data_IF_117715401844
#
_entry.id   IF_117715401844
#
_cell.length_a   1.000
_cell.length_b   1.000
_cell.length_c   1.000
_cell.angle_alpha   90.00
_cell.angle_beta   90.00
_cell.angle_gamma   90.00
#
_symmetry.space_group_name_H-M   'P 1'
#
loop_
_entity.id
_entity.type
_entity.pdbx_description
1 polymer ?
#
# COMPACT_ATOMS: atom_id res chain seq x y z
N UNK A 1 -96.30 39.91 8.80
CA UNK A 1 -95.24 40.58 10.29
C UNK A 1 -94.15 39.78 10.13
N UNK A 2 -93.34 40.28 9.90
CA UNK A 2 -91.53 40.15 9.33
C UNK A 2 -90.43 39.65 10.44
N UNK A 3 -89.64 39.15 10.79
CA UNK A 3 -88.92 38.91 11.13
C UNK A 3 -87.42 38.82 10.56
N UNK A 4 -87.10 39.97 10.47
CA UNK A 4 -85.60 40.31 9.69
C UNK A 4 -84.63 39.40 10.75
N UNK A 5 -83.39 38.31 9.86
CA UNK A 5 -82.61 38.17 10.71
C UNK A 5 -81.19 38.79 10.10
N UNK A 6 -80.48 39.53 10.85
CA UNK A 6 -79.36 39.92 10.17
C UNK A 6 -78.43 38.72 10.64
N UNK A 7 -77.52 38.73 9.67
CA UNK A 7 -76.38 37.59 9.63
C UNK A 7 -74.95 38.25 10.28
N UNK A 8 -74.66 37.88 11.15
CA UNK A 8 -73.52 38.71 11.64
C UNK A 8 -72.24 37.86 10.98
N UNK A 9 -71.27 38.74 10.06
CA UNK A 9 -69.95 38.14 9.11
C UNK A 9 -68.87 38.00 10.97
N UNK A 10 -68.30 36.61 10.34
CA UNK A 10 -67.39 36.62 11.44
C UNK A 10 -65.47 37.02 10.30
N UNK A 11 -64.88 37.62 11.47
CA UNK A 11 -63.93 38.51 11.14
C UNK A 11 -62.77 37.01 10.62
N UNK A 12 -62.42 36.84 9.13
CA UNK A 12 -61.32 36.33 8.26
C UNK A 12 -59.78 36.75 9.23
N UNK A 13 -59.50 35.56 9.73
CA UNK A 13 -58.03 35.89 9.96
C UNK A 13 -57.02 35.36 9.26
N UNK A 14 -56.85 36.48 8.59
CA UNK A 14 -55.54 36.98 7.61
C UNK A 14 -54.07 36.78 8.56
N UNK A 15 -53.81 35.82 9.07
CA UNK A 15 -52.46 35.03 9.17
C UNK A 15 -51.80 34.49 8.34
N UNK A 16 -50.94 35.26 7.69
CA UNK A 16 -50.06 35.27 6.58
C UNK A 16 -48.90 34.89 7.17
N UNK A 17 -48.68 33.62 7.64
CA UNK A 17 -47.88 33.03 8.18
C UNK A 17 -46.94 32.61 6.98
N UNK A 18 -45.73 33.61 7.10
CA UNK A 18 -44.77 33.15 5.59
C UNK A 18 -44.36 31.99 5.81
N UNK A 19 -44.60 30.61 5.31
CA UNK A 19 -44.11 29.06 5.35
C UNK A 19 -42.99 29.45 5.30
N UNK A 20 -41.72 29.31 6.12
CA UNK A 20 -40.76 28.66 5.94
C UNK A 20 -40.28 27.87 4.73
N UNK A 21 -39.34 27.95 3.52
CA UNK A 21 -39.53 26.88 2.77
C UNK A 21 -38.56 25.77 3.23
N UNK A 22 -38.49 24.49 2.88
CA UNK A 22 -37.83 23.69 3.30
C UNK A 22 -36.49 24.02 3.25
N UNK A 23 -35.76 24.62 1.84
CA UNK A 23 -34.56 24.90 1.48
C UNK A 23 -34.36 25.68 3.22
N UNK A 24 -34.89 26.55 3.57
CA UNK A 24 -34.54 27.69 4.44
C UNK A 24 -34.53 26.82 5.59
N UNK A 25 -35.51 26.89 5.82
CA UNK A 25 -35.75 25.67 7.33
C UNK A 25 -33.91 24.85 7.30
N UNK A 26 -33.68 24.01 5.75
CA UNK A 26 -32.53 23.46 5.98
C UNK A 26 -31.28 24.30 6.25
N UNK A 27 -30.61 25.17 5.91
CA UNK A 27 -30.35 26.34 6.12
C UNK A 27 -29.81 26.65 7.56
N UNK A 28 -31.26 26.40 7.72
CA UNK A 28 -31.30 26.98 9.28
C UNK A 28 -30.39 25.71 10.69
N UNK A 29 -30.83 24.94 10.29
CA UNK A 29 -30.24 23.34 10.79
C UNK A 29 -28.98 23.20 10.16
N UNK A 30 -28.56 23.78 9.02
CA UNK A 30 -27.35 23.63 8.85
C UNK A 30 -26.10 24.26 9.37
N UNK A 31 -26.88 25.66 9.59
CA UNK A 31 -25.64 26.79 10.26
C UNK A 31 -25.90 25.89 12.06
N UNK A 32 -26.85 25.81 12.72
CA UNK A 32 -26.74 25.34 14.12
C UNK A 32 -26.18 23.80 13.83
N UNK A 33 -25.12 23.26 13.18
CA UNK A 33 -24.24 22.22 13.20
C UNK A 33 -25.63 20.88 12.46
N UNK A 34 -26.46 20.98 13.04
CA UNK A 34 -27.87 19.56 12.78
C UNK A 34 -27.39 19.26 10.79
N UNK A 35 -26.13 18.77 10.46
CA UNK A 35 -26.38 18.41 9.51
C UNK A 35 -27.13 17.47 8.86
N UNK A 36 -27.72 16.56 9.97
CA UNK A 36 -28.29 15.46 9.31
C UNK A 36 -29.91 15.95 9.53
N UNK A 37 -30.62 16.81 9.70
CA UNK A 37 -31.31 17.87 9.79
C UNK A 37 -31.58 18.50 8.52
N UNK A 38 -30.58 19.36 8.44
CA UNK A 38 -30.50 20.02 7.04
C UNK A 38 -30.80 19.14 5.63
N UNK A 39 -29.40 18.06 5.96
CA UNK A 39 -29.61 17.43 4.80
C UNK A 39 -30.79 16.19 4.21
N UNK A 40 -32.01 16.11 5.36
CA UNK A 40 -33.19 15.35 5.54
C UNK A 40 -34.09 16.21 4.59
N UNK A 41 -34.09 18.07 5.48
CA UNK A 41 -34.96 18.74 4.58
C UNK A 41 -34.56 19.01 2.99
N UNK A 42 -33.45 19.16 2.85
CA UNK A 42 -32.58 19.62 1.42
C UNK A 42 -33.60 18.81 0.43
N UNK A 43 -33.41 16.96 1.39
CA UNK A 43 -33.85 15.72 0.50
C UNK A 43 -35.40 16.12 0.40
N UNK A 44 -36.03 16.57 1.30
CA UNK A 44 -37.52 16.81 1.03
C UNK A 44 -37.77 18.01 -0.05
N UNK A 45 -37.04 19.23 -0.19
CA UNK A 45 -36.89 20.35 -1.43
C UNK A 45 -36.71 19.64 -2.56
N UNK A 46 -36.04 18.98 -2.54
CA UNK A 46 -35.16 18.03 -3.98
C UNK A 46 -36.45 17.27 -4.36
N UNK A 47 -37.50 16.99 -3.74
CA UNK A 47 -38.72 15.72 -4.26
C UNK A 47 -39.47 16.83 -4.42
N UNK A 48 -39.55 17.95 -4.23
CA UNK A 48 -40.56 19.31 -4.55
C UNK A 48 -39.98 20.20 -6.21
N UNK A 49 -38.67 20.36 -5.92
CA UNK A 49 -37.89 20.97 -6.98
C UNK A 49 -36.89 20.20 -7.46
N UNK A 50 -36.61 19.29 -8.11
CA UNK A 50 -35.77 18.39 -8.34
C UNK A 50 -34.61 18.68 -9.55
N UNK A 51 -34.83 19.95 -9.86
CA UNK A 51 -34.04 20.87 -11.02
C UNK A 51 -33.37 21.82 -10.60
N UNK A 52 -33.21 22.09 -9.18
CA UNK A 52 -32.84 23.33 -8.53
C UNK A 52 -31.41 22.86 -7.88
N UNK A 53 -30.24 23.34 -8.73
CA UNK A 53 -29.10 22.69 -8.51
C UNK A 53 -28.32 23.62 -6.60
N UNK A 54 -29.18 24.81 -6.30
CA UNK A 54 -28.79 25.02 -5.02
C UNK A 54 -29.11 24.12 -4.05
N UNK A 55 -29.72 23.20 -4.23
CA UNK A 55 -30.64 22.42 -3.32
C UNK A 55 -29.30 20.90 -2.71
N UNK A 56 -28.95 20.43 -4.21
CA UNK A 56 -28.21 19.35 -4.24
C UNK A 56 -26.64 20.07 -3.48
N UNK A 57 -26.00 21.43 -3.73
CA UNK A 57 -24.88 22.01 -3.48
C UNK A 57 -24.99 22.08 -2.06
N UNK A 58 -26.12 22.78 -1.72
CA UNK A 58 -26.46 22.63 0.34
C UNK A 58 -26.61 21.03 0.80
N UNK A 59 -26.91 20.43 -0.02
CA UNK A 59 -27.18 18.82 0.27
C UNK A 59 -25.35 18.57 0.54
N UNK A 60 -24.90 18.57 -0.78
CA UNK A 60 -23.66 18.15 -0.49
C UNK A 60 -22.46 18.90 0.65
N UNK A 61 -23.09 19.94 1.10
CA UNK A 61 -22.05 20.29 2.06
C UNK A 61 -23.07 19.90 3.60
N UNK A 62 -23.89 19.63 3.50
CA UNK A 62 -24.60 18.94 4.92
C UNK A 62 -23.70 17.11 5.14
N UNK A 63 -23.72 16.44 3.63
CA UNK A 63 -22.95 15.40 3.53
C UNK A 63 -21.39 15.19 4.15
N UNK A 64 -21.02 16.53 3.12
CA UNK A 64 -19.49 16.79 3.31
C UNK A 64 -19.16 17.03 5.35
N UNK A 65 -19.98 17.38 5.81
CA UNK A 65 -19.61 17.51 7.09
C UNK A 65 -20.10 16.34 8.04
N UNK A 66 -21.24 15.49 7.08
CA UNK A 66 -21.01 14.12 8.21
C UNK A 66 -20.26 13.30 7.25
N UNK A 67 -19.42 13.54 7.05
CA UNK A 67 -18.21 12.62 6.33
C UNK A 67 -18.73 11.25 5.73
N UNK A 68 -20.63 11.75 4.66
CA UNK A 68 -20.49 10.78 3.55
C UNK A 68 -20.16 10.90 2.20
N UNK A 69 -19.13 10.73 2.06
CA UNK A 69 -18.00 11.59 1.06
C UNK A 69 -18.88 11.56 -0.43
N UNK A 70 -19.10 9.99 -0.22
CA UNK A 70 -19.55 9.26 -1.88
C UNK A 70 -21.15 10.29 -2.42
N UNK A 71 -21.91 9.91 -1.10
CA UNK A 71 -22.88 11.25 -1.43
C UNK A 71 -23.22 12.74 -1.66
N UNK A 72 -21.85 13.11 -0.89
CA UNK A 72 -21.26 14.57 -0.95
C UNK A 72 -20.87 14.90 -2.52
N UNK A 73 -20.03 14.04 -2.88
CA UNK A 73 -19.98 13.89 -4.37
C UNK A 73 -20.68 13.84 -5.48
N UNK A 74 -21.67 12.78 -5.26
CA UNK A 74 -22.62 12.81 -6.28
C UNK A 74 -24.14 13.90 -6.32
N UNK A 75 -24.04 14.40 -5.15
CA UNK A 75 -24.95 16.04 -4.96
C UNK A 75 -23.88 17.27 -5.52
N UNK A 76 -22.62 17.29 -5.52
CA UNK A 76 -21.74 18.07 -5.99
C UNK A 76 -21.84 18.05 -7.62
N UNK A 77 -21.43 16.86 -8.23
CA UNK A 77 -21.98 16.46 -9.54
C UNK A 77 -23.04 16.72 -10.00
N UNK A 78 -23.98 16.75 -9.44
CA UNK A 78 -25.47 16.88 -9.80
C UNK A 78 -25.67 17.97 -10.07
N UNK A 79 -25.01 19.42 -8.62
CA UNK A 79 -25.25 20.57 -9.23
C UNK A 79 -24.37 21.42 -10.56
N UNK A 80 -23.45 20.65 -10.32
CA UNK A 80 -22.46 21.14 -11.83
C UNK A 80 -23.68 20.73 -13.30
N UNK A 81 -23.97 19.24 -13.17
CA UNK A 81 -24.94 18.90 -14.49
C UNK A 81 -26.20 19.94 -14.36
N UNK A 82 -26.85 20.36 -13.29
CA UNK A 82 -27.99 21.04 -13.17
C UNK A 82 -27.32 22.53 -13.77
N UNK A 83 -26.70 22.56 -13.64
CA UNK A 83 -25.85 24.43 -13.43
C UNK A 83 -24.29 24.57 -13.67
N UNK A 84 -24.10 24.11 -15.29
CA UNK A 84 -22.48 23.73 -15.56
C UNK A 84 -21.64 24.87 -15.07
N UNK A 85 -22.10 26.56 -15.48
CA UNK A 85 -21.68 27.71 -15.12
C UNK A 85 -21.50 27.95 -13.85
N UNK A 86 -21.60 27.58 -12.74
CA UNK A 86 -21.92 28.12 -12.01
C UNK A 86 -20.89 27.52 -11.06
N UNK A 87 -19.69 28.44 -10.59
CA UNK A 87 -18.59 28.06 -9.15
C UNK A 87 -18.93 26.96 -8.48
N UNK A 88 -20.19 27.66 -7.70
CA UNK A 88 -19.84 26.86 -6.56
C UNK A 88 -20.56 24.64 -6.94
N UNK A 89 -20.78 24.34 -7.83
CA UNK A 89 -20.35 23.11 -8.10
C UNK A 89 -19.04 22.67 -8.16
N UNK A 90 -18.54 23.15 -8.58
CA UNK A 90 -16.70 22.43 -9.33
C UNK A 90 -16.15 22.78 -7.33
N UNK A 91 -16.70 24.09 -6.94
CA UNK A 91 -16.26 24.15 -5.46
C UNK A 91 -16.89 23.59 -4.43
N UNK A 92 -17.59 22.52 -4.37
CA UNK A 92 -18.29 22.00 -3.28
C UNK A 92 -17.65 20.39 -3.76
N UNK A 93 -17.47 20.12 -5.29
CA UNK A 93 -16.87 19.09 -5.72
C UNK A 93 -15.15 19.15 -5.41
N UNK A 94 -14.55 20.33 -5.45
CA UNK A 94 -13.41 19.89 -5.41
C UNK A 94 -13.48 20.52 -3.45
N UNK A 95 -13.91 20.52 -2.18
CA UNK A 95 -13.66 20.65 -0.91
C UNK A 95 -14.74 18.50 -0.81
N UNK A 96 -15.38 18.05 -1.64
CA UNK A 96 -15.40 16.69 -1.58
C UNK A 96 -14.09 15.95 -1.64
N UNK A 97 -13.33 16.12 -2.74
CA UNK A 97 -12.32 15.26 -3.36
C UNK A 97 -11.14 16.23 -2.01
N UNK A 98 -10.91 17.03 -1.62
CA UNK A 98 -9.82 17.10 -0.75
C UNK A 98 -10.39 16.20 0.17
N UNK A 99 -11.37 15.88 1.06
CA UNK A 99 -11.55 15.08 2.19
C UNK A 99 -11.42 13.50 1.94
N UNK A 100 -11.63 13.35 0.52
CA UNK A 100 -10.93 12.05 0.01
C UNK A 100 -10.01 11.70 0.03
N UNK A 101 -8.79 13.11 -0.08
CA UNK A 101 -7.47 12.92 -0.16
C UNK A 101 -7.10 13.02 -1.44
N UNK A 102 -7.99 13.14 -2.72
CA UNK A 102 -7.80 13.03 -4.08
C UNK A 102 -7.49 14.46 -4.33
N UNK A 103 -6.39 15.18 -4.01
CA UNK A 103 -5.86 16.03 -4.33
C UNK A 103 -5.36 16.76 -5.62
N UNK A 104 -5.27 16.24 -6.57
CA UNK A 104 -5.39 16.39 -7.88
C UNK A 104 -6.94 16.61 -8.00
N UNK A 105 -7.16 15.95 -8.35
CA UNK A 105 -9.12 16.50 -8.68
C UNK A 105 -9.65 17.01 -8.40
N UNK A 106 -9.14 17.84 -6.83
CA UNK A 106 -9.39 18.71 -5.98
C UNK A 106 -8.84 19.90 -6.77
N UNK A 107 -7.76 20.04 -7.46
CA UNK A 107 -6.99 21.08 -7.92
C UNK A 107 -8.32 21.39 -8.62
N UNK A 108 -8.32 20.85 -9.99
CA UNK A 108 -8.82 20.68 -10.79
C UNK A 108 -10.07 21.28 -11.06
N UNK A 109 -10.65 19.98 -9.77
CA UNK A 109 -12.02 21.08 -9.45
C UNK A 109 -12.40 22.64 -9.01
N UNK A 110 -10.87 23.16 -8.21
CA UNK A 110 -11.21 24.79 -7.80
C UNK A 110 -10.40 25.48 -9.16
N UNK A 111 -9.64 24.74 -9.64
CA UNK A 111 -9.27 25.49 -11.11
C UNK A 111 -10.85 25.76 -11.95
N UNK A 112 -11.02 25.46 -12.39
CA UNK A 112 -12.63 25.11 -13.24
C UNK A 112 -13.07 26.29 -12.41
N UNK A 113 -13.42 26.15 -10.71
CA UNK A 113 -14.62 27.29 -10.02
C UNK A 113 -13.87 28.51 -10.27
N UNK A 114 -12.27 28.74 -10.19
CA UNK A 114 -11.93 29.71 -10.44
C UNK A 114 -11.99 30.72 -11.65
N UNK A 115 -11.95 29.63 -12.94
CA UNK A 115 -12.21 30.63 -14.01
C UNK A 115 -13.74 31.20 -14.17
N UNK A 116 -14.98 30.19 -13.30
CA UNK A 116 -16.31 31.04 -13.28
C UNK A 116 -16.44 32.21 -12.46
N UNK A 117 -15.44 32.06 -11.26
CA UNK A 117 -14.85 33.12 -10.19
C UNK A 117 -13.53 33.79 -9.62
N UNK A 118 -13.19 34.43 -10.70
CA UNK A 118 -11.79 34.35 -10.71
C UNK A 118 -10.95 35.71 -8.66
N UNK A 119 -12.47 36.33 -8.81
CA UNK A 119 -11.96 37.23 -7.71
C UNK A 119 -12.64 36.36 -6.38
N UNK A 120 -13.03 35.10 -6.27
CA UNK A 120 -13.23 34.31 -5.50
C UNK A 120 -11.69 34.03 -4.20
N UNK A 121 -11.60 34.52 -3.12
CA UNK A 121 -10.04 35.01 -2.31
C UNK A 121 -10.63 33.25 -1.53
N UNK A 122 -11.72 32.68 -1.35
CA UNK A 122 -11.87 31.17 -0.99
C UNK A 122 -11.32 30.16 -1.75
N UNK A 123 -11.66 30.28 -3.21
CA UNK A 123 -10.99 29.57 -4.17
C UNK A 123 -9.65 29.39 -4.10
N UNK A 124 -8.97 30.23 -4.34
CA UNK A 124 -7.76 30.94 -4.44
C UNK A 124 -6.99 30.31 -2.88
N UNK A 125 -7.65 30.64 -1.78
CA UNK A 125 -6.97 29.86 -0.59
C UNK A 125 -6.73 28.69 -0.55
N UNK A 126 -7.85 28.09 -1.05
CA UNK A 126 -8.30 26.71 -1.05
C UNK A 126 -7.02 25.76 -2.43
N UNK A 127 -6.99 26.58 -3.59
CA UNK A 127 -6.24 26.02 -4.52
C UNK A 127 -4.66 26.01 -4.06
N UNK A 128 -4.06 27.09 -3.32
CA UNK A 128 -2.94 27.04 -2.37
C UNK A 128 -2.58 25.95 -1.35
N UNK A 129 -3.80 25.90 -0.56
CA UNK A 129 -3.32 24.53 -0.01
C UNK A 129 -3.33 23.57 0.35
N UNK A 130 -4.13 22.87 -1.09
CA UNK A 130 -4.25 21.66 -1.87
C UNK A 130 -3.10 21.55 -2.85
N UNK A 131 -2.62 22.52 -3.43
CA UNK A 131 -1.44 22.25 -4.20
C UNK A 131 -0.34 22.21 -3.20
N UNK A 132 -0.18 22.58 -2.12
CA UNK A 132 0.97 22.26 -0.72
C UNK A 132 0.49 21.16 -0.18
N UNK A 133 -0.59 20.40 -0.15
CA UNK A 133 -1.23 18.81 0.23
C UNK A 133 -0.65 17.89 -0.76
N UNK A 134 -1.10 18.46 -1.85
CA UNK A 134 -0.66 17.45 -3.29
C UNK A 134 0.84 17.30 -3.17
N UNK A 135 1.17 18.31 -3.32
CA UNK A 135 3.02 18.12 -3.11
C UNK A 135 3.95 17.70 -2.06
N UNK A 136 2.56 17.27 -1.02
CA UNK A 136 3.49 16.90 0.04
C UNK A 136 3.31 15.00 0.44
N UNK A 137 2.07 15.20 -0.25
CA UNK A 137 1.79 13.40 -0.51
C UNK A 137 2.19 12.83 -1.28
N UNK A 138 2.72 13.79 -2.50
CA UNK A 138 3.82 12.51 -3.51
C UNK A 138 4.93 12.82 -3.29
N UNK A 139 5.86 13.76 -2.28
CA UNK A 139 7.35 13.65 -1.66
C UNK A 139 6.41 12.61 -0.64
N UNK A 140 6.06 12.21 0.21
CA UNK A 140 6.24 11.52 1.21
C UNK A 140 5.77 9.96 -0.10
N UNK A 141 5.08 10.18 -0.78
CA UNK A 141 4.78 8.27 -1.91
C UNK A 141 6.30 8.55 -2.18
N UNK A 142 7.18 9.17 -2.57
CA UNK A 142 8.55 9.21 -3.20
C UNK A 142 9.43 8.67 -2.18
N UNK A 143 9.50 9.31 -1.41
CA UNK A 143 10.46 9.20 0.16
C UNK A 143 9.80 7.34 0.36
N UNK A 144 8.83 7.49 0.40
CA UNK A 144 8.13 5.66 0.76
C UNK A 144 8.93 4.67 -0.58
N UNK A 145 8.28 4.92 -1.71
CA UNK A 145 8.63 3.97 -3.00
C UNK A 145 10.32 4.11 -2.73
N UNK A 146 11.25 5.18 -2.29
CA UNK A 146 12.86 5.27 -2.20
C UNK A 146 13.44 4.39 -0.96
N UNK A 147 12.54 4.63 -0.01
CA UNK A 147 12.66 3.29 1.68
C UNK A 147 11.99 1.68 1.17
N UNK A 148 11.46 2.17 0.16
CA UNK A 148 10.73 0.75 -0.02
C UNK A 148 11.37 0.03 -1.04
N UNK A 149 12.02 0.92 -1.58
CA UNK A 149 13.02 -0.56 -2.91
C UNK A 149 14.46 -0.49 -2.07
N UNK A 150 14.91 -1.23 -1.68
CA UNK A 150 16.35 -2.15 -1.72
C UNK A 150 16.34 -2.68 -2.95
N UNK A 151 17.45 -1.72 -3.39
CA UNK A 151 17.76 -2.07 -5.04
C UNK A 151 18.97 -3.28 -4.15
N UNK A 152 18.00 -4.52 -4.53
CA UNK A 152 18.94 -5.66 -4.49
C UNK A 152 20.19 -6.22 -5.71
N UNK A 153 19.11 -5.87 -6.69
CA UNK A 153 20.75 -5.82 -7.87
C UNK A 153 21.92 -5.01 -7.97
N UNK A 154 21.58 -3.88 -7.30
CA UNK A 154 22.70 -2.92 -6.75
C UNK A 154 23.45 -3.43 -5.76
N UNK A 155 22.81 -3.96 -4.93
CA UNK A 155 23.87 -4.99 -3.67
C UNK A 155 24.43 -6.45 -3.68
N UNK A 156 24.05 -6.64 -4.89
CA UNK A 156 24.63 -8.30 -5.45
C UNK A 156 25.24 -8.27 -7.15
N UNK A 157 25.85 -6.81 -7.27
CA UNK A 157 26.50 -6.50 -8.01
C UNK A 157 28.02 -6.90 -8.36
N UNK A 158 28.32 -6.79 -6.91
CA UNK A 158 29.70 -7.76 -6.87
C UNK A 158 29.56 -9.48 -7.34
N UNK A 159 28.83 -9.86 -6.35
CA UNK A 159 28.34 -11.46 -6.69
C UNK A 159 27.89 -11.61 -8.11
N UNK A 160 27.44 -10.40 -8.83
CA UNK A 160 27.63 -10.86 -10.39
C UNK A 160 28.80 -10.67 -11.23
N UNK A 161 29.77 -10.32 -10.43
CA UNK A 161 31.16 -10.39 -11.28
C UNK A 161 32.08 -11.96 -10.66
N UNK A 162 31.11 -12.25 -9.39
CA UNK A 162 32.34 -13.15 -9.13
C UNK A 162 31.23 -14.51 -9.69
N UNK A 163 30.03 -14.69 -9.85
CA UNK A 163 29.21 -15.64 -10.61
C UNK A 163 29.49 -15.66 -12.55
N UNK A 164 29.91 -14.59 -12.71
CA UNK A 164 30.48 -14.15 -14.20
C UNK A 164 31.75 -15.45 -14.18
N UNK A 165 33.10 -14.90 -13.66
CA UNK A 165 33.77 -16.03 -13.43
C UNK A 165 33.90 -17.21 -13.16
N UNK A 166 33.07 -17.45 -12.08
CA UNK A 166 32.82 -19.10 -11.88
C UNK A 166 32.29 -20.23 -13.04
N UNK A 167 31.07 -19.23 -13.56
CA UNK A 167 30.28 -19.54 -14.49
C UNK A 167 30.91 -19.62 -16.16
N UNK A 168 32.09 -18.84 -16.42
CA UNK A 168 32.83 -18.65 -17.87
C UNK A 168 32.03 -17.60 -18.84
N UNK A 169 31.29 -16.53 -17.93
CA UNK A 169 30.60 -15.61 -18.68
C UNK A 169 29.54 -15.38 -17.84
N UNK A 170 29.03 -13.99 -18.57
CA UNK A 170 27.71 -12.90 -17.89
C UNK A 170 26.52 -13.61 -18.66
N UNK A 171 26.60 -14.17 -19.53
CA UNK A 171 25.37 -14.79 -20.49
C UNK A 171 25.06 -16.24 -19.56
N UNK A 172 26.38 -17.02 -19.50
CA UNK A 172 25.75 -18.00 -18.42
C UNK A 172 25.62 -18.22 -17.23
N UNK A 173 25.74 -17.41 -16.31
CA UNK A 173 25.05 -16.60 -15.16
C UNK A 173 23.90 -15.98 -15.17
N UNK A 174 23.35 -15.33 -16.16
CA UNK A 174 22.65 -14.34 -16.02
C UNK A 174 21.15 -14.97 -15.55
N UNK A 175 21.13 -16.43 -15.68
CA UNK A 175 19.71 -17.17 -15.14
C UNK A 175 19.71 -17.20 -13.85
N UNK A 176 20.84 -17.42 -13.22
CA UNK A 176 21.39 -17.73 -12.28
C UNK A 176 21.36 -16.30 -10.76
N UNK A 177 21.61 -15.69 -11.65
CA UNK A 177 21.63 -14.37 -10.95
C UNK A 177 20.24 -13.45 -10.73
N UNK A 178 19.71 -13.81 -12.00
CA UNK A 178 18.01 -13.06 -11.63
C UNK A 178 17.47 -13.96 -10.77
N UNK A 179 17.79 -15.00 -10.88
CA UNK A 179 16.54 -16.07 -9.90
C UNK A 179 16.70 -15.76 -8.65
N UNK A 180 18.36 -15.32 -8.40
CA UNK A 180 18.71 -14.79 -6.78
C UNK A 180 17.92 -12.96 -6.73
N UNK A 181 18.10 -12.45 -7.46
CA UNK A 181 17.55 -11.04 -7.53
C UNK A 181 15.82 -11.02 -7.39
N UNK A 182 15.26 -12.16 -8.31
CA UNK A 182 14.06 -12.39 -7.85
C UNK A 182 13.27 -12.76 -6.13
N UNK A 183 13.97 -13.99 -6.44
CA UNK A 183 14.00 -14.48 -5.04
C UNK A 183 14.17 -13.76 -3.52
N UNK A 184 15.09 -12.63 -3.47
CA UNK A 184 15.59 -11.54 -2.41
C UNK A 184 14.28 -10.14 -2.86
N UNK A 185 14.13 -9.86 -3.65
CA UNK A 185 13.09 -8.91 -4.30
C UNK A 185 11.62 -9.71 -3.47
N UNK A 186 11.77 -10.69 -4.30
CA UNK A 186 10.05 -11.23 -3.82
C UNK A 186 9.65 -11.50 -2.02
N UNK A 187 11.22 -11.66 -0.92
CA UNK A 187 11.11 -12.17 0.03
C UNK A 187 10.93 -10.23 0.73
N UNK A 188 11.65 -8.88 0.64
CA UNK A 188 11.37 -8.37 0.54
C UNK A 188 10.26 -7.62 0.40
N UNK A 189 9.77 -7.91 -0.75
CA UNK A 189 8.49 -7.85 -0.70
C UNK A 189 7.22 -8.39 0.11
N UNK A 190 7.27 -9.37 -0.32
CA UNK A 190 6.71 -10.24 1.45
C UNK A 190 6.88 -9.28 3.03
N UNK A 191 7.84 -9.01 3.19
CA UNK A 191 8.50 -8.59 4.16
C UNK A 191 7.66 -7.40 4.38
N UNK A 192 7.65 -6.39 3.36
CA UNK A 192 6.97 -4.79 3.64
C UNK A 192 5.09 -5.43 3.17
N UNK A 193 4.33 -6.51 3.09
CA UNK A 193 2.86 -6.79 2.47
C UNK A 193 2.65 -6.95 4.26
N UNK A 194 3.51 -7.94 4.85
CA UNK A 194 2.81 -8.28 5.56
C UNK A 194 3.54 -8.70 7.16
N UNK A 195 4.96 -7.86 7.06
CA UNK A 195 6.07 -8.02 8.19
C UNK A 195 6.41 -9.21 8.24
N UNK A 196 6.45 -10.41 7.56
CA UNK A 196 6.62 -11.55 7.68
C UNK A 196 7.29 -12.48 6.56
N UNK A 197 8.35 -13.45 6.42
CA UNK A 197 8.51 -14.24 5.71
C UNK A 197 8.36 -15.52 6.15
N UNK A 198 7.80 -16.20 4.99
CA UNK A 198 7.84 -17.78 5.14
C UNK A 198 8.83 -18.36 4.95
N UNK A 199 9.72 -19.55 5.72
CA UNK A 199 10.78 -20.24 5.52
C UNK A 199 10.34 -21.32 4.22
N UNK A 200 11.42 -20.83 2.85
CA UNK A 200 11.28 -21.57 1.86
C UNK A 200 12.64 -21.86 1.04
N UNK A 201 12.65 -22.77 0.49
CA UNK A 201 13.41 -23.51 -0.56
C UNK A 201 12.81 -23.16 -2.09
N UNK A 202 13.79 -22.24 -2.52
CA UNK A 202 13.48 -21.97 -4.45
C UNK A 202 14.73 -22.63 -5.25
N UNK A 203 14.64 -23.57 -6.06
CA UNK A 203 15.23 -24.36 -6.61
C UNK A 203 15.38 -23.73 -8.46
N UNK A 204 16.30 -23.08 -9.01
CA UNK A 204 16.85 -23.02 -10.20
C UNK A 204 16.70 -24.16 -11.41
N UNK A 205 15.89 -25.00 -12.00
CA UNK A 205 16.44 -25.79 -12.72
C UNK A 205 17.14 -25.69 -14.14
N UNK A 206 17.90 -26.81 -14.15
CA UNK A 206 18.45 -26.60 -15.78
C UNK A 206 17.65 -27.19 -16.77
N UNK A 207 17.15 -26.22 -17.67
CA UNK A 207 16.47 -26.22 -18.85
C UNK A 207 16.53 -27.32 -19.84
N UNK A 208 18.39 -27.36 -19.80
CA UNK A 208 18.70 -28.09 -21.19
C UNK A 208 18.68 -29.65 -20.33
N UNK A 209 18.49 -29.92 -19.78
CA UNK A 209 18.28 -31.10 -18.89
C UNK A 209 16.71 -31.49 -18.57
N UNK A 210 15.94 -30.96 -18.54
CA UNK A 210 14.73 -31.06 -18.15
C UNK A 210 13.54 -30.42 -18.92
N UNK A 211 12.23 -31.67 -19.31
CA UNK A 211 11.56 -31.17 -20.45
C UNK A 211 10.13 -30.18 -19.25
N UNK A 212 11.29 -29.82 -17.96
CA UNK A 212 10.07 -29.07 -17.16
C UNK A 212 9.96 -27.48 -17.35
N UNK A 213 9.36 -26.88 -16.43
CA UNK A 213 9.45 -25.50 -16.12
C UNK A 213 10.93 -25.25 -15.67
N UNK A 214 11.07 -23.85 -15.89
CA UNK A 214 12.48 -23.10 -15.76
C UNK A 214 12.80 -23.50 -13.61
N UNK A 215 11.59 -23.18 -13.32
CA UNK A 215 11.74 -22.72 -11.91
C UNK A 215 10.76 -24.27 -10.82
N UNK A 216 11.61 -25.00 -10.41
CA UNK A 216 10.55 -25.96 -9.36
C UNK A 216 9.64 -25.72 -8.36
N UNK A 217 8.81 -26.22 -7.88
CA UNK A 217 8.03 -25.82 -7.19
C UNK A 217 8.87 -25.31 -5.60
N UNK A 218 7.90 -24.56 -5.27
CA UNK A 218 8.97 -23.73 -4.04
C UNK A 218 8.39 -24.65 -2.81
N UNK A 219 9.28 -25.01 -2.02
CA UNK A 219 9.26 -26.37 -0.70
C UNK A 219 9.50 -24.98 0.33
N UNK A 220 8.12 -25.20 1.32
CA UNK A 220 8.17 -25.31 2.69
C UNK A 220 8.97 -25.97 3.70
N UNK A 221 9.33 -25.04 4.42
CA UNK A 221 10.73 -25.67 5.61
C UNK A 221 10.19 -25.83 7.04
N UNK A 222 8.47 -24.62 6.98
CA UNK A 222 8.59 -24.37 8.15
C UNK A 222 8.98 -25.67 9.47
N UNK A 223 8.51 -26.65 8.97
CA UNK A 223 8.68 -27.91 10.09
C UNK A 223 10.37 -28.43 10.02
N UNK A 224 10.76 -27.69 9.61
CA UNK A 224 12.68 -28.18 9.43
C UNK A 224 13.39 -27.59 10.60
N UNK A 225 12.81 -26.28 11.31
CA UNK A 225 13.05 -25.81 12.36
C UNK A 225 12.73 -26.25 13.98
N UNK A 226 11.65 -27.39 13.83
CA UNK A 226 10.93 -28.21 14.73
C UNK A 226 11.84 -28.75 15.71
N UNK A 227 12.61 -29.69 15.09
CA UNK A 227 13.91 -30.30 15.82
C UNK A 227 15.00 -30.79 15.18
N UNK A 228 15.96 -31.33 15.73
CA UNK A 228 17.33 -31.29 15.17
C UNK A 228 17.14 -32.98 14.31
N UNK A 229 16.07 -33.55 14.54
CA UNK A 229 15.59 -35.14 13.60
C UNK A 229 14.67 -34.72 12.34
N UNK A 230 13.69 -33.57 12.24
CA UNK A 230 13.07 -32.82 11.16
C UNK A 230 14.03 -31.86 10.29
N UNK A 231 14.89 -31.45 10.68
CA UNK A 231 15.95 -30.32 10.51
C UNK A 231 17.30 -31.72 9.93
N UNK A 232 17.15 -32.47 10.10
CA UNK A 232 18.24 -33.75 9.16
C UNK A 232 17.20 -34.05 8.10
N UNK A 233 15.80 -34.67 8.50
CA UNK A 233 15.60 -35.50 7.39
C UNK A 233 15.02 -34.28 6.07
N UNK A 234 14.43 -33.21 6.58
CA UNK A 234 13.51 -32.25 5.67
C UNK A 234 15.50 -31.82 4.78
N UNK A 235 16.70 -31.31 5.22
CA UNK A 235 17.68 -31.18 4.16
C UNK A 235 18.50 -32.34 3.78
N UNK A 236 18.34 -33.57 4.09
CA UNK A 236 18.65 -34.87 3.41
C UNK A 236 17.63 -35.05 2.37
N UNK A 237 16.14 -34.75 2.50
CA UNK A 237 15.55 -34.80 1.29
C UNK A 237 15.77 -33.36 0.07
N UNK A 238 15.89 -32.46 0.85
CA UNK A 238 16.29 -31.40 0.10
C UNK A 238 17.61 -31.37 -1.13
N UNK A 239 18.76 -32.22 -0.62
CA UNK A 239 19.79 -32.54 -1.51
C UNK A 239 19.50 -33.64 -2.30
N UNK A 240 18.54 -34.38 -1.78
CA UNK A 240 18.27 -35.28 -2.96
C UNK A 240 17.61 -35.19 -3.64
N UNK A 241 16.37 -33.90 -3.43
CA UNK A 241 15.73 -33.16 -4.95
C UNK A 241 16.83 -32.82 -5.32
N UNK A 242 17.84 -31.30 -5.19
CA UNK A 242 18.63 -30.74 -6.24
C UNK A 242 19.28 -31.53 -7.11
N UNK A 243 19.90 -32.99 -6.31
CA UNK A 243 20.80 -33.84 -7.57
C UNK A 243 19.60 -34.07 -8.70
N UNK A 244 17.98 -34.73 -8.04
CA UNK A 244 17.09 -36.03 -8.85
C UNK A 244 16.12 -34.98 -10.05
N UNK A 245 16.63 -33.13 -9.75
CA UNK A 245 15.72 -32.29 -10.37
C UNK A 245 17.14 -31.57 -10.95
N UNK A 246 18.60 -31.71 -11.20
CA UNK A 246 19.03 -31.33 -12.16
C UNK A 246 19.12 -29.74 -11.75
N UNK A 247 19.37 -28.99 -10.61
CA UNK A 247 19.17 -28.11 -9.92
C UNK A 247 20.35 -27.29 -9.96
N UNK A 248 20.61 -25.97 -11.04
CA UNK A 248 21.96 -25.57 -11.27
C UNK A 248 22.11 -24.68 -10.11
N UNK A 249 20.74 -23.96 -9.05
CA UNK A 249 20.95 -23.70 -7.84
C UNK A 249 19.82 -23.44 -7.22
N UNK A 250 20.09 -22.91 -5.55
CA UNK A 250 19.09 -22.84 -4.80
C UNK A 250 19.14 -21.66 -4.07
N UNK A 251 17.74 -21.03 -3.80
CA UNK A 251 17.64 -19.80 -2.66
C UNK A 251 17.01 -20.25 -1.76
N UNK A 252 16.83 -20.28 -0.40
CA UNK A 252 16.80 -20.32 1.22
C UNK A 252 16.50 -19.43 1.70
N UNK A 253 14.90 -19.17 1.96
CA UNK A 253 14.86 -18.05 2.65
C UNK A 253 14.03 -18.01 4.01
N UNK A 254 14.39 -17.78 5.22
CA UNK A 254 14.07 -17.69 6.56
C UNK A 254 14.31 -16.95 7.34
N UNK A 255 13.03 -15.95 7.77
CA UNK A 255 13.10 -15.36 9.17
C UNK A 255 13.84 -15.47 10.48
N UNK A 256 14.34 -14.70 11.36
CA UNK A 256 15.43 -14.63 12.08
C UNK A 256 14.92 -15.71 13.13
N UNK A 257 13.42 -15.64 13.27
CA UNK A 257 12.97 -15.67 14.59
C UNK A 257 13.05 -17.22 14.40
N UNK A 258 13.13 -18.04 13.24
CA UNK A 258 12.94 -19.43 13.69
C UNK A 258 14.04 -20.11 13.54
N UNK A 259 14.88 -19.76 13.09
CA UNK A 259 16.38 -19.87 13.46
C UNK A 259 17.10 -19.88 14.87
N UNK A 260 17.12 -20.43 15.50
CA UNK A 260 17.71 -20.84 16.82
C UNK A 260 18.96 -19.98 16.77
N UNK A 261 19.11 -19.02 17.32
CA UNK A 261 20.25 -17.99 17.52
C UNK A 261 20.94 -18.43 18.72
N UNK A 262 21.72 -19.13 19.08
CA UNK A 262 23.22 -18.30 18.67
C UNK A 262 24.10 -18.97 18.71
N UNK A 263 24.27 -20.23 17.70
CA UNK A 263 25.63 -20.78 17.01
C UNK A 263 26.20 -20.43 16.09
N UNK A 264 25.74 -19.48 15.51
CA UNK A 264 26.74 -19.10 14.38
C UNK A 264 27.67 -18.05 15.28
N UNK A 265 27.40 -17.17 16.03
CA UNK A 265 27.68 -16.12 16.60
C UNK A 265 28.86 -16.53 17.71
N UNK A 266 29.10 -17.95 18.28
CA UNK A 266 29.65 -18.49 19.25
C UNK A 266 30.93 -18.26 18.86
N UNK A 267 32.14 -18.53 17.87
CA UNK A 267 33.05 -18.24 17.23
C UNK A 267 33.97 -16.77 16.97
N UNK A 268 32.90 -15.83 17.42
CA UNK A 268 33.37 -14.57 16.91
C UNK A 268 33.50 -13.56 18.15
N UNK A 269 34.36 -14.27 19.17
CA UNK A 269 34.34 -13.83 20.61
C UNK A 269 33.24 -13.27 21.09
N UNK A 270 33.47 -11.98 21.89
CA UNK A 270 33.03 -10.95 22.97
C UNK A 270 31.90 -9.78 22.21
N UNK A 271 31.93 -9.95 20.45
CA UNK A 271 31.26 -9.25 19.90
C UNK A 271 30.03 -9.30 19.91
N UNK A 272 28.88 -8.43 20.37
CA UNK A 272 27.44 -8.56 20.39
C UNK A 272 27.20 -8.71 18.47
N UNK A 273 26.54 -9.20 17.93
CA UNK A 273 26.20 -9.11 16.50
C UNK A 273 25.18 -7.61 16.30
N UNK A 274 25.56 -6.99 15.35
CA UNK A 274 24.96 -5.62 15.19
C UNK A 274 23.89 -6.10 15.31
N UNK A 275 23.10 -6.67 14.18
CA UNK A 275 21.89 -6.68 14.17
C UNK A 275 21.52 -7.70 15.39
N UNK A 276 22.06 -7.94 16.54
CA UNK A 276 21.13 -8.66 17.58
C UNK A 276 19.49 -8.07 18.01
N UNK A 277 19.40 -6.64 17.78
CA UNK A 277 18.18 -6.27 18.50
C UNK A 277 16.70 -6.17 16.67
N UNK A 278 17.75 -6.29 15.72
CA UNK A 278 16.91 -6.01 14.45
C UNK A 278 16.44 -7.41 14.05
N UNK A 279 15.38 -7.13 13.58
CA UNK A 279 14.03 -8.03 12.85
C UNK A 279 14.68 -8.28 11.85
N UNK A 280 13.97 -9.41 10.33
CA UNK A 280 14.60 -9.65 9.27
C UNK A 280 14.80 -10.90 9.05
N UNK A 281 15.51 -11.19 8.32
CA UNK A 281 15.37 -12.64 7.38
C UNK A 281 16.51 -12.88 6.76
N UNK A 282 17.31 -13.93 6.70
CA UNK A 282 18.22 -14.81 6.38
C UNK A 282 17.86 -15.06 5.05
N UNK A 283 19.18 -15.03 3.34
CA UNK A 283 18.76 -15.20 2.62
C UNK A 283 19.98 -16.17 2.03
N UNK A 284 20.24 -17.69 1.73
CA UNK A 284 21.11 -18.27 1.60
C UNK A 284 20.88 -18.72 -0.11
N UNK A 285 21.84 -18.10 -0.72
CA UNK A 285 22.53 -18.96 -2.14
C UNK A 285 23.16 -19.84 -2.35
N UNK A 286 22.80 -20.72 -2.67
CA UNK A 286 23.90 -21.92 -3.21
C UNK A 286 24.05 -22.11 -4.32
N UNK A 287 24.96 -22.75 -5.19
CA UNK A 287 25.23 -23.32 -6.31
C UNK A 287 26.12 -24.49 -6.15
N UNK A 288 26.58 -25.49 -7.23
CA UNK A 288 27.63 -26.58 -6.90
C UNK A 288 29.12 -25.46 -7.07
N UNK A 289 29.33 -24.18 -7.24
CA UNK A 289 30.38 -23.12 -7.55
C UNK A 289 30.61 -22.39 -6.33
N UNK A 290 29.16 -21.86 -5.57
CA UNK A 290 29.41 -20.59 -4.83
C UNK A 290 28.38 -20.97 -3.96
N UNK A 291 28.23 -20.36 -2.95
CA UNK A 291 27.68 -20.62 -1.73
C UNK A 291 28.10 -19.09 -0.84
N UNK A 292 26.93 -18.62 -0.61
CA UNK A 292 26.57 -17.16 -0.11
C UNK A 292 25.20 -16.60 0.60
N UNK A 293 25.50 -15.83 2.46
CA UNK A 293 24.86 -15.56 2.84
C UNK A 293 24.48 -14.19 3.20
N UNK A 294 23.32 -14.34 3.18
CA UNK A 294 22.91 -12.61 3.57
C UNK A 294 22.08 -12.67 4.73
N UNK A 295 22.05 -11.42 5.33
CA UNK A 295 21.01 -10.68 6.13
C UNK A 295 20.27 -9.78 5.94
N UNK A 296 19.19 -10.22 5.73
CA UNK A 296 18.18 -8.39 5.14
C UNK A 296 17.88 -7.88 6.72
N UNK A 297 18.06 -7.20 7.62
CA UNK A 297 17.55 -6.36 8.49
C UNK A 297 16.33 -5.80 8.53
N UNK A 298 15.13 -5.64 9.00
CA UNK A 298 14.18 -5.37 8.85
C UNK A 298 13.88 -4.68 10.23
N UNK A 299 13.04 -3.55 9.97
CA UNK A 299 12.35 -2.74 11.38
C UNK A 299 10.91 -2.49 11.07
N UNK A 300 10.06 -2.20 11.55
CA UNK A 300 8.74 -1.45 12.19
C UNK A 300 8.43 -0.48 13.03
N UNK A 301 8.54 0.64 11.69
CA UNK A 301 8.53 1.55 12.49
C UNK A 301 7.44 2.60 12.38
N UNK A 302 6.82 2.83 13.55
CA UNK A 302 5.49 3.70 13.38
C UNK A 302 4.29 2.59 12.42
N UNK A 303 4.23 1.69 12.62
CA UNK A 303 3.49 0.87 11.64
C UNK A 303 3.69 0.69 10.03
N UNK A 304 4.87 1.02 9.94
CA UNK A 304 5.47 0.92 8.58
C UNK A 304 6.73 -0.54 8.13
N UNK A 305 6.62 -1.08 7.98
CA UNK A 305 7.59 -1.78 7.97
C UNK A 305 8.56 -1.59 6.63
N UNK A 306 10.20 -2.02 7.17
CA UNK A 306 10.93 -1.32 6.22
C UNK A 306 12.08 -2.57 6.28
N UNK A 307 12.40 -2.66 4.95
CA UNK A 307 14.13 -3.79 5.44
C UNK A 307 14.87 -2.59 4.49
N UNK A 308 16.42 -2.84 5.01
CA UNK A 308 17.31 -2.10 4.82
C UNK A 308 17.95 -3.10 4.15
N UNK A 309 19.51 -2.44 3.51
CA UNK A 309 20.31 -3.38 2.57
C UNK A 309 20.32 -4.04 3.07
N UNK A 310 20.65 -5.14 1.93
CA UNK A 310 21.10 -7.32 2.39
C UNK A 310 22.51 -6.92 3.02
N UNK A 311 22.81 -7.24 3.93
CA UNK A 311 24.10 -7.64 4.41
C UNK A 311 24.99 -9.05 4.31
N UNK A 312 25.79 -9.10 3.45
CA UNK A 312 26.67 -10.26 3.22
C UNK A 312 27.24 -10.77 4.84
N UNK A 313 27.30 -12.20 5.03
CA UNK A 313 27.60 -12.69 5.72
C UNK A 313 29.11 -13.67 5.65
N UNK A 314 29.85 -13.69 6.48
CA UNK A 314 31.09 -14.67 6.36
C UNK A 314 30.06 -16.20 6.90
N UNK A 315 30.04 -17.00 6.01
CA UNK A 315 29.45 -18.52 6.50
C UNK A 315 30.79 -19.07 7.76
N UNK A 316 31.61 -18.83 7.17
CA UNK A 316 32.94 -19.57 8.05
C UNK A 316 32.72 -20.85 8.29
N UNK A 317 33.16 -21.18 9.85
CA UNK A 317 33.13 -22.29 10.25
C UNK A 317 31.28 -22.78 10.90
N UNK A 318 31.17 -22.14 10.72
CA UNK A 318 29.34 -22.05 11.54
C UNK A 318 28.33 -21.97 10.17
N UNK A 319 27.64 -23.26 9.70
CA UNK A 319 26.76 -23.12 9.02
C UNK A 319 25.42 -22.85 9.60
N UNK A 320 24.64 -21.58 9.52
CA UNK A 320 23.76 -21.18 9.82
C UNK A 320 22.12 -22.40 9.37
N UNK A 321 22.47 -22.53 7.72
CA UNK A 321 21.70 -23.16 6.97
C UNK A 321 22.70 -24.21 6.74
N UNK A 322 21.78 -25.62 6.32
CA UNK A 322 22.73 -26.62 5.60
C UNK A 322 22.86 -26.86 4.51
N UNK A 323 23.92 -26.64 3.85
CA UNK A 323 24.50 -26.89 2.61
C UNK A 323 23.52 -27.72 1.66
N UNK A 324 23.03 -27.72 0.49
CA UNK A 324 22.00 -28.13 -0.32
C UNK A 324 22.69 -28.52 -1.42
N UNK A 325 23.90 -28.22 -1.77
CA UNK A 325 25.05 -29.05 -2.80
C UNK A 325 26.17 -29.72 -2.60
N UNK A 326 26.75 -30.74 -3.02
CA UNK A 326 27.68 -31.00 -2.41
C UNK A 326 28.68 -30.70 -3.28
N UNK A 327 30.22 -30.07 -2.28
CA UNK A 327 31.41 -29.02 -2.76
C UNK A 327 31.59 -29.76 -4.52
N UNK A 328 31.77 -29.68 -5.74
CA UNK A 328 33.09 -29.69 -6.25
C UNK A 328 34.37 -29.55 -5.99
N UNK A 329 34.97 -30.28 -5.36
CA UNK A 329 36.17 -30.15 -5.23
C UNK A 329 37.00 -30.24 -6.42
N UNK A 330 37.28 -28.88 -6.83
CA UNK A 330 38.29 -28.45 -7.83
C UNK A 330 39.93 -28.96 -7.33
N UNK A 331 39.83 -30.56 -8.41
CA UNK A 331 40.86 -31.12 -8.42
C UNK A 331 41.84 -30.26 -9.44
N UNK A 332 42.91 -29.75 -8.33
CA UNK A 332 43.98 -28.60 -8.82
C UNK A 332 44.82 -30.05 -9.70
#
# INVERSE_FOLDING_TARGET
MEGSQTATAAPGNGGGGVSVSLKDQGNEFFKAGNYLKAAALYTQAIKQDPKNPTLYSNRAAAFLNLAKLTKALADAEMTISLSPNWEKGYFRKGCVLEAMERYDEALDAFQVASQYNPQSTEVSRKMKRISQLARDKKRAEEVEKMRANVDVAKHLSTLKSELSEEYGGEECCRDVFSFLVETMENAVKSWHETAKVDPRVYFLLDNEKTDTEKYAPVVNIDKAFESPHTHGNCFSFLRQYAVDSFSKAACLVAPKSIISYPQVWKGQGFRKWKHGQHDGFFVQFESPHLRKLWFVPCSNEKGKTLCRDPEILDIGAHEVLPRLFKETTSNS
#
